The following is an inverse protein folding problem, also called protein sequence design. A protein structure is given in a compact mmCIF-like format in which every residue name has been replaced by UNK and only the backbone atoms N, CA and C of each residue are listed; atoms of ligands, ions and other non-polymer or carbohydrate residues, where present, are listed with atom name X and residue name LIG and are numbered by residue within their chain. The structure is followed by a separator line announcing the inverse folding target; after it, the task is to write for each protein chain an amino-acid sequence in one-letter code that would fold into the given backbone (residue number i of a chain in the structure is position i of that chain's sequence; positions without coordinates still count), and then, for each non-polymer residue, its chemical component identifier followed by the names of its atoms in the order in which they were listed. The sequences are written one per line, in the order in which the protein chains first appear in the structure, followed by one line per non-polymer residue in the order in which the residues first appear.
data_IF_027061267665
#
_entry.id   IF_027061267665
#
_cell.length_a   1.000
_cell.length_b   1.000
_cell.length_c   1.000
_cell.angle_alpha   90.00
_cell.angle_beta   90.00
_cell.angle_gamma   90.00
#
_symmetry.space_group_name_H-M   'P 1'
#
loop_
_entity.id
_entity.type
_entity.pdbx_description
1 polymer ?
#
# COMPACT_ATOMS: atom_id res chain seq x y z
N UNK A 1 -8.98 6.26 -22.37
CA UNK A 1 -8.99 5.51 -22.09
C UNK A 1 -9.03 5.81 -21.23
N UNK A 2 -9.31 5.36 -21.55
CA UNK A 2 -8.64 5.58 -20.50
C UNK A 2 -8.66 5.29 -19.73
N UNK A 3 -8.56 4.68 -20.03
CA UNK A 3 -8.36 4.65 -19.05
C UNK A 3 -7.54 4.79 -18.65
N UNK A 4 -6.96 3.98 -18.71
CA UNK A 4 -6.26 4.52 -17.71
C UNK A 4 -6.87 5.03 -15.96
N UNK A 5 -8.12 5.77 -16.80
CA UNK A 5 -8.88 6.62 -15.48
C UNK A 5 -8.71 5.23 -14.07
N UNK A 6 -9.49 4.11 -14.63
CA UNK A 6 -9.21 3.37 -13.45
C UNK A 6 -8.19 3.07 -12.90
N UNK A 7 -6.87 2.83 -12.98
CA UNK A 7 -5.95 2.75 -12.51
C UNK A 7 -5.47 3.98 -11.57
N UNK A 8 -5.63 5.22 -12.22
CA UNK A 8 -5.22 6.27 -11.69
C UNK A 8 -6.40 6.54 -10.46
N UNK A 9 -7.48 5.77 -10.59
CA UNK A 9 -8.56 5.81 -9.30
C UNK A 9 -8.56 4.58 -8.97
N UNK A 10 -7.39 3.71 -8.68
CA UNK A 10 -7.97 2.85 -8.07
C UNK A 10 -8.01 3.14 -6.13
N UNK A 11 -8.30 1.84 -6.10
CA UNK A 11 -8.88 1.92 -4.56
C UNK A 11 -8.56 0.93 -3.56
N UNK A 12 -7.62 0.30 -4.18
CA UNK A 12 -7.19 -0.32 -3.66
C UNK A 12 -5.98 -0.85 -2.57
N UNK A 13 -5.66 -0.94 -1.70
CA UNK A 13 -3.97 -1.08 -1.10
C UNK A 13 -3.83 -1.62 -0.32
N UNK A 14 -2.26 -1.78 -0.17
CA UNK A 14 -1.71 -2.86 0.54
C UNK A 14 -1.48 -2.31 1.85
N UNK A 15 -2.26 -2.51 3.08
CA UNK A 15 -1.05 -1.87 4.17
C UNK A 15 0.32 -2.53 4.47
N UNK A 16 1.15 -2.18 4.86
CA UNK A 16 2.25 -2.72 4.89
C UNK A 16 2.50 -2.88 6.41
N UNK A 17 2.30 -1.79 7.24
CA UNK A 17 2.71 -1.41 8.04
C UNK A 17 2.41 -0.34 8.75
N UNK A 18 2.44 -0.07 10.02
CA UNK A 18 1.68 1.25 10.66
C UNK A 18 2.99 1.64 11.73
N UNK A 19 4.41 2.30 11.61
CA UNK A 19 5.18 2.65 12.19
C UNK A 19 4.91 4.08 12.83
N UNK A 20 5.92 4.44 14.40
CA UNK A 20 5.47 5.64 14.70
C UNK A 20 7.06 6.33 14.23
N UNK A 21 7.55 6.30 13.35
CA UNK A 21 9.02 6.54 12.66
C UNK A 21 8.42 6.63 11.34
N UNK A 22 8.53 8.73 11.07
CA UNK A 22 8.36 8.93 9.69
C UNK A 22 9.72 8.74 8.47
N UNK A 23 10.88 8.56 9.30
CA UNK A 23 11.44 8.62 8.59
C UNK A 23 11.51 6.89 7.76
N UNK A 24 11.27 6.14 8.82
CA UNK A 24 11.15 4.63 8.57
C UNK A 24 10.38 4.09 7.30
N UNK A 25 9.13 4.58 7.60
CA UNK A 25 7.84 4.65 7.26
C UNK A 25 7.93 5.21 5.70
N UNK A 26 8.83 5.94 5.49
CA UNK A 26 9.42 6.73 4.15
C UNK A 26 10.33 6.00 3.42
N UNK A 27 10.99 4.99 4.20
CA UNK A 27 12.46 4.24 3.64
C UNK A 27 11.00 3.23 3.52
N UNK A 28 10.34 2.29 3.94
CA UNK A 28 9.91 1.14 3.64
C UNK A 28 8.79 1.28 2.24
N UNK A 29 8.21 2.94 2.41
CA UNK A 29 7.22 2.70 1.37
C UNK A 29 8.10 3.32 -0.29
N UNK A 30 9.31 3.53 0.43
CA UNK A 30 9.78 3.67 -1.31
C UNK A 30 10.42 2.27 -1.87
N UNK A 31 10.70 1.34 -0.66
CA UNK A 31 10.58 -0.63 -0.84
C UNK A 31 9.70 -0.84 -1.67
N UNK A 32 8.29 -0.63 -1.00
CA UNK A 32 7.15 -1.80 -2.02
C UNK A 32 6.55 -0.22 -2.90
N UNK A 33 7.07 0.39 -3.55
CA UNK A 33 6.30 1.56 -4.20
C UNK A 33 5.04 2.39 -3.73
N UNK A 34 5.56 2.25 -2.52
CA UNK A 34 3.87 2.96 -1.65
C UNK A 34 4.34 4.23 -1.95
N UNK A 35 2.77 4.92 -0.18
CA UNK A 35 2.87 5.93 -0.06
C UNK A 35 2.53 6.13 1.49
N UNK A 36 3.14 6.81 2.18
CA UNK A 36 3.08 7.28 4.02
C UNK A 36 1.47 8.23 4.29
N UNK A 37 0.78 7.27 5.09
CA UNK A 37 -0.44 8.49 5.44
C UNK A 37 -0.33 8.48 6.75
N UNK A 38 -0.12 9.43 7.41
CA UNK A 38 -0.51 10.09 8.87
C UNK A 38 -1.46 9.89 9.44
N UNK A 39 -1.64 9.08 10.46
CA UNK A 39 -2.89 8.69 11.01
C UNK A 39 -2.36 8.88 12.67
N UNK A 40 -3.19 9.91 13.54
CA UNK A 40 -2.39 10.14 14.78
C UNK A 40 -1.18 10.31 14.57
N UNK A 41 -0.66 9.40 15.77
CA UNK A 41 0.83 9.29 16.11
C UNK A 41 1.96 8.08 15.09
N UNK A 42 0.52 7.57 13.78
CA UNK A 42 1.25 6.41 13.97
C UNK A 42 1.25 6.92 11.93
N UNK A 43 2.48 6.02 10.94
CA UNK A 43 2.54 6.14 9.66
C UNK A 43 2.32 5.45 9.28
N UNK A 44 1.18 4.50 8.57
CA UNK A 44 0.73 3.75 7.21
C UNK A 44 1.31 4.00 6.42
N UNK A 45 1.83 2.42 5.93
CA UNK A 45 2.60 2.63 4.72
C UNK A 45 2.00 1.62 4.04
N UNK A 46 1.60 2.10 2.76
CA UNK A 46 0.33 1.30 1.86
C UNK A 46 1.28 1.79 0.29
N UNK A 47 1.17 0.10 0.07
CA UNK A 47 0.99 0.01 -1.55
C UNK A 47 0.08 0.37 -2.58
N UNK A 48 0.31 0.69 -3.50
CA UNK A 48 -1.15 0.88 -4.46
C UNK A 48 -0.72 2.17 -4.80
N UNK A 49 -1.70 3.09 -5.24
CA UNK A 49 -3.09 2.17 -5.51
C UNK A 49 -3.65 0.88 -6.96
N UNK A 50 -3.96 -0.01 -6.25
CA UNK A 50 -3.92 -0.92 -7.36
C UNK A 50 -5.69 -0.64 -7.74
N UNK A 51 -6.09 -0.81 -8.92
CA UNK A 51 -7.19 -0.52 -10.49
C UNK A 51 -8.18 -2.04 -9.84
N UNK A 52 -7.79 -3.14 -9.10
CA UNK A 52 -8.62 -3.76 -8.99
C UNK A 52 -8.17 -4.80 -7.77
N UNK A 53 -8.76 -5.32 -6.74
CA UNK A 53 -8.62 -5.98 -5.70
C UNK A 53 -7.35 -7.25 -6.09
N UNK A 54 -7.49 -7.98 -7.44
CA UNK A 54 -6.52 -9.09 -7.89
C UNK A 54 -5.10 -8.50 -7.95
N UNK A 55 -5.26 -7.60 -8.39
CA UNK A 55 -4.22 -6.67 -8.64
C UNK A 55 -3.11 -6.37 -6.69
N UNK A 56 -4.19 -6.20 -5.90
CA UNK A 56 -3.54 -5.94 -5.03
C UNK A 56 -3.64 -7.14 -4.23
N UNK A 57 -3.77 -8.65 -4.21
CA UNK A 57 -3.44 -9.58 -3.68
C UNK A 57 -2.35 -10.18 -4.15
N UNK A 58 -1.87 -9.72 -5.24
CA UNK A 58 -0.73 -10.21 -6.28
C UNK A 58 0.35 -9.57 -5.38
N UNK A 59 -0.11 -8.09 -5.30
CA UNK A 59 0.70 -7.26 -4.56
C UNK A 59 1.34 -7.68 -2.88
N UNK A 60 0.07 -8.47 -2.41
CA UNK A 60 0.33 -8.42 -1.18
C UNK A 60 0.98 -9.76 -0.67
N UNK A 61 0.66 -10.98 -1.86
CA UNK A 61 1.74 -12.18 -1.14
C UNK A 61 3.43 -11.27 -1.95
N UNK A 62 3.53 -10.60 -2.94
CA UNK A 62 5.01 -10.48 -3.00
C UNK A 62 5.26 -9.77 -1.80
N UNK A 63 5.20 -8.79 -1.27
CA UNK A 63 4.98 -8.23 0.13
C UNK A 63 4.84 -8.80 1.04
N UNK A 64 4.41 -10.05 1.26
CA UNK A 64 4.21 -10.94 2.30
C UNK A 64 5.89 -11.58 2.36
N UNK A 65 5.91 -12.01 1.43
CA UNK A 65 7.34 -12.80 0.89
C UNK A 65 8.71 -12.35 1.26
N UNK A 66 8.30 -10.59 1.42
CA UNK A 66 9.87 -10.11 1.90
C UNK A 66 9.49 -9.77 3.08
N UNK A 67 8.62 -10.73 3.86
CA UNK A 67 8.51 -10.39 5.59
C UNK A 67 8.16 -9.61 5.97
N UNK A 68 6.65 -9.20 5.60
CA UNK A 68 5.50 -8.28 5.90
C UNK A 68 3.92 -9.38 6.08
N UNK A 69 4.25 -10.47 6.72
CA UNK A 69 3.47 -10.95 6.41
C UNK A 69 2.12 -10.71 7.21
N UNK A 70 2.08 -9.47 7.89
CA UNK A 70 0.54 -8.34 8.61
C UNK A 70 0.22 -7.95 7.31
N UNK A 71 0.56 -8.02 5.66
CA UNK A 71 0.42 -6.63 5.11
C UNK A 71 -1.05 -7.55 4.92
N UNK A 72 -2.11 -6.38 4.56
CA UNK A 72 -3.18 -6.57 4.26
C UNK A 72 -4.08 -5.96 2.98
N UNK A 73 -5.34 -6.39 2.84
CA UNK A 73 -5.64 -6.09 1.46
C UNK A 73 -6.85 -4.55 2.02
N UNK A 74 -6.61 -3.24 1.75
CA UNK A 74 -7.74 -2.39 2.07
C UNK A 74 -8.31 -2.00 1.40
N UNK A 75 -9.95 -1.78 1.45
CA UNK A 75 -9.95 -0.60 -0.09
C UNK A 75 -10.49 0.51 0.33
N UNK A 76 -10.12 1.61 -0.32
CA UNK A 76 -10.19 2.90 -0.09
C UNK A 76 -11.47 3.08 -0.84
N UNK A 77 -12.61 4.35 -0.40
CA UNK A 77 -13.60 4.69 -1.39
C UNK A 77 -12.99 6.29 -1.90
#
# INVERSE_FOLDING_TARGET
PVKTPSAARGRWFVQVAALSDAARAATLAKSVDGVVRSAGRLYRVQAGPFATRAAAETARASIARRGFGDARIIAQD
#
